data_IF_323538898208
#
_entry.id   IF_323538898208
#
_cell.length_a   1.000
_cell.length_b   1.000
_cell.length_c   1.000
_cell.angle_alpha   90.00
_cell.angle_beta   90.00
_cell.angle_gamma   90.00
#
_symmetry.space_group_name_H-M   'P 1'
#
loop_
_entity.id
_entity.type
_entity.pdbx_description
1 polymer ?
#
# COMPACT_ATOMS: atom_id res chain seq x y z
N UNK A 1 -16.26 11.25 6.06
CA UNK A 1 -15.71 11.02 7.45
C UNK A 1 -15.91 9.52 7.94
N UNK A 2 -15.35 8.41 6.70
CA UNK A 2 -14.73 7.18 6.97
C UNK A 2 -13.45 7.54 7.70
N UNK A 3 -13.38 7.67 8.80
CA UNK A 3 -11.88 6.94 9.64
C UNK A 3 -12.25 5.32 9.71
N UNK A 4 -11.04 4.92 8.94
CA UNK A 4 -10.85 3.67 8.61
C UNK A 4 -9.85 3.58 10.08
N UNK A 5 -10.26 3.08 11.03
CA UNK A 5 -9.51 2.76 12.39
C UNK A 5 -9.70 1.15 12.69
N UNK A 6 -8.65 1.04 12.14
CA UNK A 6 -8.03 -0.57 12.52
C UNK A 6 -7.33 -0.70 13.82
N UNK A 7 -8.58 -0.45 14.70
CA UNK A 7 -8.71 -0.45 16.59
C UNK A 7 -8.89 -1.94 16.63
N UNK A 8 -8.22 -2.37 17.49
CA UNK A 8 -8.87 -3.53 18.61
C UNK A 8 -10.12 -4.35 18.52
N UNK A 9 -11.14 -3.48 18.47
CA UNK A 9 -12.58 -3.61 18.51
C UNK A 9 -12.97 -3.72 16.65
N UNK A 10 -12.42 -2.90 15.85
CA UNK A 10 -12.68 -4.02 14.61
C UNK A 10 -12.26 -5.06 14.12
N UNK A 11 -11.04 -5.51 14.65
CA UNK A 11 -10.62 -7.09 14.53
C UNK A 11 -11.48 -7.97 15.31
N UNK A 12 -11.91 -7.47 16.75
CA UNK A 12 -12.85 -8.34 17.49
C UNK A 12 -14.05 -8.61 16.78
N UNK A 13 -14.65 -7.68 16.36
CA UNK A 13 -15.82 -8.04 15.18
C UNK A 13 -15.73 -8.92 14.30
N UNK A 14 -14.52 -8.67 13.61
CA UNK A 14 -14.45 -9.99 12.74
C UNK A 14 -13.97 -11.63 13.45
N UNK A 15 -13.18 -11.23 13.97
CA UNK A 15 -12.43 -12.49 14.50
C UNK A 15 -13.43 -13.73 15.32
N UNK A 16 -14.53 -12.34 16.12
CA UNK A 16 -15.67 -12.94 17.16
C UNK A 16 -16.87 -13.01 16.50
N UNK A 17 -16.81 -12.41 15.61
CA UNK A 17 -18.19 -12.16 14.61
C UNK A 17 -18.58 -13.58 13.68
N UNK A 18 -17.49 -14.15 13.14
CA UNK A 18 -17.17 -14.97 12.05
C UNK A 18 -17.48 -16.03 12.15
N UNK A 19 -18.17 -17.43 11.48
CA UNK A 19 -18.05 -18.43 11.62
C UNK A 19 -16.93 -19.10 11.61
N UNK A 20 -16.01 -19.15 10.71
CA UNK A 20 -14.78 -20.43 10.56
C UNK A 20 -14.00 -19.90 11.89
N UNK A 21 -13.56 -18.55 12.42
CA UNK A 21 -13.01 -18.05 13.72
C UNK A 21 -14.31 -18.70 15.39
N UNK A 22 -15.25 -19.06 14.93
CA UNK A 22 -16.25 -19.48 16.05
C UNK A 22 -16.05 -21.34 16.32
N UNK A 23 -15.72 -21.77 14.85
CA UNK A 23 -15.73 -23.26 14.77
C UNK A 23 -14.80 -23.60 14.94
N UNK A 24 -13.66 -22.69 14.95
CA UNK A 24 -12.10 -23.25 15.01
C UNK A 24 -12.06 -22.77 16.91
N UNK A 25 -12.96 -21.93 17.88
CA UNK A 25 -12.70 -22.03 18.90
C UNK A 25 -13.52 -23.13 19.66
N UNK A 26 -13.96 -23.41 19.34
CA UNK A 26 -14.75 -25.14 19.36
C UNK A 26 -14.04 -26.21 19.46
N UNK A 27 -13.31 -26.25 18.21
CA UNK A 27 -12.31 -27.23 18.13
C UNK A 27 -11.58 -27.07 18.89
N UNK A 28 -10.93 -26.18 18.83
CA UNK A 28 -9.62 -25.89 20.08
C UNK A 28 -10.77 -26.86 21.50
N UNK A 29 -11.88 -25.62 21.90
CA UNK A 29 -12.54 -26.90 23.43
C UNK A 29 -12.16 -28.24 23.18
N UNK A 30 -12.52 -28.57 21.71
CA UNK A 30 -13.08 -30.25 22.13
C UNK A 30 -11.92 -30.62 22.15
N UNK A 31 -10.36 -30.22 21.39
CA UNK A 31 -9.48 -30.80 21.49
C UNK A 31 -8.91 -30.99 22.95
N UNK A 32 -9.01 -29.96 24.05
CA UNK A 32 -8.88 -29.93 24.90
C UNK A 32 -9.27 -30.79 26.12
N UNK A 33 -10.92 -31.11 25.81
CA UNK A 33 -11.55 -31.74 26.19
C UNK A 33 -10.67 -33.47 25.85
N UNK A 34 -10.72 -33.35 24.84
CA UNK A 34 -10.19 -35.08 24.21
C UNK A 34 -8.64 -35.39 24.83
N UNK A 35 -7.79 -34.19 25.13
CA UNK A 35 -6.61 -34.58 25.79
C UNK A 35 -6.77 -34.53 27.26
N UNK A 36 -7.61 -34.70 28.20
CA UNK A 36 -8.12 -34.79 29.44
C UNK A 36 -8.05 -33.73 30.05
N UNK A 37 -8.64 -32.67 30.00
CA UNK A 37 -9.05 -31.55 30.63
C UNK A 37 -9.98 -31.29 30.87
N UNK A 38 -10.83 -31.93 32.30
CA UNK A 38 -11.87 -32.58 32.41
C UNK A 38 -12.47 -31.26 33.89
N UNK A 39 -12.13 -30.33 33.77
CA UNK A 39 -12.47 -28.92 34.69
C UNK A 39 -12.99 -28.02 33.65
N UNK A 40 -14.16 -27.63 33.26
CA UNK A 40 -14.83 -26.98 32.48
C UNK A 40 -14.27 -25.26 32.53
N UNK A 41 -14.18 -25.17 33.80
CA UNK A 41 -13.51 -24.06 33.74
C UNK A 41 -12.23 -23.32 33.59
N UNK A 42 -11.39 -24.63 33.33
CA UNK A 42 -9.94 -24.96 32.80
C UNK A 42 -10.13 -25.03 31.43
N UNK A 43 -11.09 -25.87 30.85
CA UNK A 43 -10.98 -25.50 29.10
C UNK A 43 -11.44 -24.24 28.89
N UNK A 44 -12.52 -23.36 29.62
CA UNK A 44 -12.87 -22.16 28.99
C UNK A 44 -12.27 -21.28 29.45
N UNK A 45 -11.24 -21.00 30.10
CA UNK A 45 -10.16 -20.27 30.35
C UNK A 45 -8.63 -20.37 29.42
N UNK A 46 -8.48 -21.72 29.10
CA UNK A 46 -7.88 -22.30 28.16
C UNK A 46 -8.02 -21.80 26.75
N UNK A 47 -9.23 -22.17 26.48
CA UNK A 47 -9.94 -21.57 25.02
C UNK A 47 -9.89 -20.01 24.89
N UNK A 48 -10.17 -19.16 25.85
CA UNK A 48 -10.37 -17.88 26.18
C UNK A 48 -8.96 -17.01 25.98
N UNK A 49 -7.35 -17.89 26.02
CA UNK A 49 -6.35 -17.72 26.08
C UNK A 49 -6.34 -18.11 24.47
N UNK A 50 -6.92 -18.94 23.94
CA UNK A 50 -6.47 -19.10 22.58
C UNK A 50 -7.22 -18.11 21.56
N UNK A 51 -8.23 -17.29 21.93
CA UNK A 51 -8.91 -16.08 21.34
C UNK A 51 -8.38 -15.25 21.27
N UNK A 52 -7.70 -14.86 22.42
CA UNK A 52 -6.55 -13.46 22.58
C UNK A 52 -5.52 -13.95 21.61
N UNK A 53 -5.21 -14.95 21.38
CA UNK A 53 -3.77 -14.99 20.82
C UNK A 53 -3.86 -14.84 19.32
N UNK A 54 -5.02 -15.80 18.86
CA UNK A 54 -5.67 -15.69 17.69
C UNK A 54 -6.29 -14.42 16.98
N UNK A 55 -6.54 -13.51 18.13
CA UNK A 55 -7.14 -12.63 17.78
C UNK A 55 -5.62 -11.44 17.39
N UNK A 56 -4.25 -11.76 18.13
CA UNK A 56 -3.23 -11.08 17.94
C UNK A 56 -2.95 -11.80 16.75
N UNK A 57 -2.38 -13.05 16.39
CA UNK A 57 -2.05 -13.18 15.07
C UNK A 57 -2.69 -12.59 14.59
N UNK A 58 -4.22 -12.65 13.96
CA UNK A 58 -5.00 -11.76 12.73
C UNK A 58 -4.57 -10.95 12.52
N UNK A 59 -4.75 -10.01 13.98
CA UNK A 59 -4.58 -8.38 13.93
C UNK A 59 -2.81 -8.05 12.75
N UNK A 60 -2.15 -8.94 13.50
CA UNK A 60 -0.47 -8.74 12.52
C UNK A 60 -0.71 -9.24 11.56
N UNK A 61 -1.61 -10.25 11.06
CA UNK A 61 -1.32 -11.15 10.05
C UNK A 61 -2.12 -9.97 8.10
N UNK A 62 -3.31 -9.41 9.60
CA UNK A 62 -4.03 -8.19 8.33
C UNK A 62 -3.23 -6.90 7.96
N UNK A 63 -2.36 -6.51 9.16
CA UNK A 63 -1.81 -5.85 8.97
C UNK A 63 -0.52 -5.87 8.08
N UNK A 64 0.08 -7.00 8.38
CA UNK A 64 1.43 -7.26 7.15
C UNK A 64 0.60 -7.41 5.63
N UNK A 65 -0.57 -8.00 5.41
CA UNK A 65 -1.24 -8.35 3.80
C UNK A 65 -1.53 -6.43 3.50
N UNK A 66 -2.29 -6.06 4.11
CA UNK A 66 -2.83 -4.62 3.97
C UNK A 66 -1.47 -3.93 3.55
N UNK A 67 -0.69 -3.60 4.39
CA UNK A 67 0.48 -3.03 3.90
C UNK A 67 1.53 -3.25 2.84
N UNK A 68 1.19 -5.02 2.64
CA UNK A 68 2.36 -5.23 1.30
C UNK A 68 1.04 -4.78 0.21
N UNK A 69 -0.05 -5.14 -0.14
CA UNK A 69 -1.05 -4.61 -1.15
C UNK A 69 -1.05 -3.23 -1.39
N UNK A 70 -0.79 -2.66 -0.51
CA UNK A 70 -0.85 -1.06 -0.43
C UNK A 70 0.29 -0.69 -0.70
N UNK A 71 1.60 -0.93 -0.56
CA UNK A 71 3.16 -0.56 -1.21
C UNK A 71 2.66 -0.75 -2.20
N UNK A 72 2.47 -2.26 -2.64
CA UNK A 72 2.28 -3.06 -3.94
C UNK A 72 1.79 -1.75 -5.19
N UNK A 73 0.54 -1.45 -4.49
CA UNK A 73 -0.28 -0.37 -5.18
C UNK A 73 0.37 0.98 -5.42
N UNK A 74 1.09 1.49 -4.40
CA UNK A 74 1.98 2.77 -4.46
C UNK A 74 3.46 2.73 -5.50
N UNK A 75 3.78 1.12 -5.54
CA UNK A 75 4.88 1.41 -6.46
C UNK A 75 4.47 0.74 -7.41
N UNK A 76 3.13 0.00 -8.31
CA UNK A 76 2.63 0.10 -9.39
C UNK A 76 2.29 1.92 -9.85
N UNK A 77 2.23 2.18 -9.04
CA UNK A 77 1.77 3.92 -9.59
C UNK A 77 3.07 4.81 -9.16
N UNK A 78 4.28 4.78 -8.58
CA UNK A 78 4.84 5.59 -8.61
C UNK A 78 5.92 5.23 -10.01
N UNK A 79 5.88 3.62 -10.58
CA UNK A 79 6.15 3.49 -11.67
C UNK A 79 5.81 3.63 -12.91
N UNK A 80 4.23 4.23 -12.66
CA UNK A 80 3.90 4.91 -14.50
C UNK A 80 3.71 6.24 -13.65
N UNK A 81 4.57 7.31 -12.74
CA UNK A 81 4.88 8.54 -12.61
C UNK A 81 5.70 8.83 -13.19
N UNK A 82 6.79 8.15 -13.05
CA UNK A 82 8.29 8.01 -13.16
C UNK A 82 8.36 7.65 -14.75
N UNK A 83 7.75 6.92 -15.49
CA UNK A 83 7.59 6.68 -16.82
C UNK A 83 7.09 7.70 -17.51
N UNK A 84 5.66 8.44 -17.04
CA UNK A 84 5.42 9.71 -17.62
C UNK A 84 6.58 10.83 -17.44
N UNK A 85 6.97 10.87 -16.29
CA UNK A 85 8.42 12.34 -15.69
C UNK A 85 9.18 11.88 -16.81
N UNK A 86 9.77 10.81 -17.22
CA UNK A 86 10.73 10.25 -18.39
C UNK A 86 10.44 10.98 -19.24
N UNK A 87 8.96 10.72 -19.98
CA UNK A 87 8.34 11.10 -21.36
C UNK A 87 8.48 12.70 -21.08
N UNK A 88 8.23 13.18 -20.62
CA UNK A 88 8.09 14.48 -20.66
C UNK A 88 9.68 15.49 -20.41
N UNK A 89 10.57 14.51 -19.86
CA UNK A 89 12.04 15.14 -19.97
C UNK A 89 12.54 14.80 -21.28
N UNK A 90 12.15 13.64 -22.05
CA UNK A 90 12.62 13.02 -23.61
C UNK A 90 11.99 14.53 -24.14
N UNK A 91 11.03 14.69 -24.31
CA UNK A 91 9.91 15.42 -24.85
C UNK A 91 10.15 16.91 -25.01
N UNK A 92 10.84 17.40 -23.69
CA UNK A 92 11.75 19.12 -23.88
C UNK A 92 13.38 18.69 -24.35
N UNK A 93 13.63 17.65 -24.39
CA UNK A 93 15.39 17.72 -25.05
C UNK A 93 15.00 17.81 -26.67
N UNK A 94 13.74 16.72 -26.97
CA UNK A 94 13.43 17.14 -27.83
C UNK A 94 13.00 18.09 -29.01
N UNK A 95 12.25 18.75 -28.05
CA UNK A 95 12.00 20.28 -28.58
C UNK A 95 12.97 21.05 -28.58
N UNK A 96 13.72 21.01 -27.36
CA UNK A 96 15.21 21.85 -27.15
C UNK A 96 16.39 21.89 -28.43
N UNK A 97 16.05 20.31 -28.85
CA UNK A 97 17.14 20.19 -29.49
C UNK A 97 16.85 20.41 -31.73
N UNK A 98 16.97 21.95 -32.00
CA UNK A 98 16.49 22.52 -33.27
C UNK A 98 17.50 21.40 -34.76
N UNK A 99 18.33 20.46 -34.61
CA UNK A 99 18.24 19.42 -35.47
C UNK A 99 17.37 18.61 -35.71
N UNK A 100 16.30 18.37 -34.96
CA UNK A 100 15.42 17.56 -35.27
C UNK A 100 14.38 18.16 -35.64
N UNK A 101 14.41 18.99 -35.83
CA UNK A 101 13.06 19.94 -35.82
C UNK A 101 12.55 20.23 -37.61
N UNK A 102 13.72 19.81 -37.98
CA UNK A 102 13.62 19.90 -39.50
C UNK A 102 14.11 18.81 -40.40
N UNK A 103 13.90 17.63 -39.69
CA UNK A 103 14.17 16.83 -40.49
C UNK A 103 12.83 15.70 -40.25
N UNK A 104 12.41 15.74 -41.56
CA UNK A 104 10.97 14.83 -41.67
C UNK A 104 11.27 13.20 -41.42
N UNK A 105 12.28 12.75 -41.06
CA UNK A 105 12.28 11.60 -39.87
C UNK A 105 11.60 11.41 -38.97
N UNK A 106 11.76 12.96 -38.15
CA UNK A 106 11.28 12.53 -37.21
C UNK A 106 10.17 13.12 -36.76
N UNK A 107 9.34 13.91 -37.57
CA UNK A 107 7.99 14.64 -37.77
C UNK A 107 7.70 14.23 -39.08
N UNK A 108 6.17 14.60 -39.08
CA UNK A 108 5.16 14.67 -40.31
C UNK A 108 5.09 16.06 -40.91
N UNK A 109 5.49 16.81 -40.12
CA UNK A 109 5.59 17.99 -40.78
C UNK A 109 6.47 19.04 -39.76
N UNK A 110 7.25 20.41 -40.65
CA UNK A 110 8.16 21.05 -39.66
C UNK A 110 7.34 21.96 -38.76
N UNK A 111 7.57 21.58 -37.44
CA UNK A 111 7.55 22.45 -35.77
C UNK A 111 7.71 24.34 -36.38
N UNK A 112 6.63 24.55 -35.79
CA UNK A 112 6.92 26.33 -35.74
C UNK A 112 7.62 26.68 -34.60
N UNK A 113 8.16 27.86 -34.51
CA UNK A 113 8.85 28.36 -32.96
C UNK A 113 8.17 28.30 -31.72
N UNK A 114 6.84 28.79 -31.97
CA UNK A 114 5.71 28.95 -31.35
C UNK A 114 5.17 27.45 -30.72
N UNK A 115 4.92 26.71 -31.83
CA UNK A 115 4.33 25.41 -31.23
C UNK A 115 5.62 24.63 -30.64
N UNK A 116 6.36 24.85 -30.87
CA UNK A 116 8.44 24.67 -30.18
C UNK A 116 8.14 24.75 -28.11
N UNK A 117 7.91 26.48 -28.36
CA UNK A 117 8.12 26.80 -27.32
C UNK A 117 6.25 26.34 -26.48
N UNK A 118 5.45 26.29 -26.88
CA UNK A 118 4.55 25.74 -26.19
C UNK A 118 4.83 24.33 -25.86
N UNK A 119 5.12 23.11 -26.26
CA UNK A 119 5.94 22.03 -26.14
C UNK A 119 6.71 22.29 -25.08
N UNK A 120 7.66 22.84 -25.26
CA UNK A 120 8.45 22.88 -24.03
C UNK A 120 8.24 23.50 -22.68
N UNK A 121 7.26 24.45 -22.55
CA UNK A 121 6.48 24.83 -21.59
C UNK A 121 5.41 23.50 -21.04
N UNK A 122 5.05 22.84 -21.55
CA UNK A 122 4.04 21.42 -21.40
C UNK A 122 4.35 20.45 -20.86
N UNK A 123 6.47 20.42 -21.36
CA UNK A 123 7.20 19.41 -21.09
C UNK A 123 7.25 19.99 -19.62
N UNK A 124 7.66 20.74 -19.07
CA UNK A 124 8.40 21.58 -17.90
C UNK A 124 7.03 21.17 -16.79
N UNK A 125 5.70 21.70 -17.59
CA UNK A 125 4.66 21.92 -16.13
C UNK A 125 4.73 20.64 -15.94
N UNK A 126 4.19 19.49 -16.84
CA UNK A 126 4.23 17.67 -16.56
C UNK A 126 5.16 17.30 -15.53
N UNK A 127 6.44 17.68 -15.91
CA UNK A 127 7.72 17.16 -15.18
C UNK A 127 7.64 17.96 -13.29
N UNK A 128 7.19 19.26 -13.36
CA UNK A 128 6.72 19.77 -12.32
C UNK A 128 5.70 19.10 -11.29
N UNK A 129 4.65 18.57 -11.72
CA UNK A 129 3.05 18.00 -11.45
C UNK A 129 3.79 16.82 -10.89
N UNK A 130 4.58 15.79 -12.36
CA UNK A 130 5.24 14.70 -11.92
C UNK A 130 6.39 14.07 -10.35
N UNK A 131 7.02 14.94 -10.22
CA UNK A 131 8.04 15.49 -9.42
C UNK A 131 7.14 15.77 -8.40
N UNK A 132 6.21 16.40 -7.96
CA UNK A 132 5.41 16.58 -6.77
C UNK A 132 4.62 15.18 -6.49
N UNK A 133 3.79 14.61 -7.83
CA UNK A 133 3.59 13.22 -7.23
C UNK A 133 3.94 12.30 -6.48
N UNK A 134 5.36 12.28 -7.64
CA UNK A 134 5.90 11.13 -6.67
C UNK A 134 6.54 11.43 -5.36
N UNK A 135 6.89 12.57 -4.87
CA UNK A 135 7.52 12.51 -3.99
C UNK A 135 6.56 12.43 -2.60
N UNK A 136 5.16 13.11 -3.13
CA UNK A 136 4.49 12.61 -2.40
C UNK A 136 3.78 11.30 -1.99
N UNK A 137 3.91 10.04 -2.79
CA UNK A 137 3.50 8.92 -2.77
C UNK A 137 4.86 8.46 -2.42
N UNK A 138 5.95 8.65 -2.26
CA UNK A 138 7.25 8.03 -1.82
C UNK A 138 7.21 8.44 -0.10
N UNK A 139 6.75 9.57 -0.18
CA UNK A 139 6.51 9.87 1.37
C UNK A 139 5.53 9.33 2.06
N UNK A 140 4.32 8.72 1.27
CA UNK A 140 3.27 8.18 1.97
C UNK A 140 4.10 6.79 2.04
N UNK A 141 4.47 6.26 1.42
CA UNK A 141 5.38 4.98 1.65
C UNK A 141 6.26 4.96 2.80
N UNK A 142 7.14 5.78 2.73
CA UNK A 142 7.97 5.65 3.96
C UNK A 142 7.44 5.86 5.06
N UNK A 143 6.05 6.52 5.01
CA UNK A 143 5.15 6.81 6.38
C UNK A 143 4.99 5.65 6.74
N UNK A 144 4.47 4.49 6.16
CA UNK A 144 3.75 3.30 6.84
C UNK A 144 4.96 2.39 6.79
N UNK A 145 5.99 2.57 5.85
CA UNK A 145 7.32 1.61 6.26
C UNK A 145 7.40 1.96 8.36
N UNK A 146 7.56 3.20 8.33
CA UNK A 146 8.12 3.53 9.65
C UNK A 146 6.94 3.41 10.92
N UNK A 147 6.00 3.35 10.38
CA UNK A 147 4.40 2.82 11.70
C UNK A 147 4.58 1.56 12.12
N UNK A 148 5.29 0.86 10.89
CA UNK A 148 5.60 -0.54 10.96
C UNK A 148 7.32 -0.74 11.71
N UNK A 149 7.92 -0.27 11.58
CA UNK A 149 9.15 -0.86 12.48
C UNK A 149 9.15 0.22 13.90
N UNK A 150 8.31 1.24 13.84
CA UNK A 150 7.78 1.42 15.54
C UNK A 150 6.77 0.78 16.03
N UNK A 151 6.47 -0.16 15.56
CA UNK A 151 5.35 -1.39 15.92
C UNK A 151 5.69 -2.86 16.73
N UNK A 152 7.27 -2.61 16.31
CA UNK A 152 7.84 -3.73 17.27
C UNK A 152 8.57 -2.80 18.34
N UNK A 153 8.17 -1.89 18.97
CA UNK A 153 9.07 -0.93 20.34
C UNK A 153 7.85 -0.82 21.02
N UNK A 154 6.56 -1.22 21.23
CA UNK A 154 5.77 -1.30 22.06
C UNK A 154 5.24 -2.66 22.32
N UNK A 155 6.36 -3.57 23.54
CA UNK A 155 5.95 -4.38 23.98
C UNK A 155 6.98 -4.48 25.29
N UNK A 156 6.20 -3.71 25.89
CA UNK A 156 6.99 -3.20 27.58
C UNK A 156 5.72 -3.22 28.38
#
# INVERSE_FOLDING_TARGET
DYDCDFNKSFFENIVFGNDFFLDLFKENQNKLIKQGTYDLNEVMELNEQFKKETLVIFMNDFKKEFVKEYITKIDDILKEHNKELKYAIEDEQFYQNREYLNHKEFLDDPVSEEERTECIQDAQEKQEDFKVKIELYESAKNSIYNSLSNSNLVSA
#
